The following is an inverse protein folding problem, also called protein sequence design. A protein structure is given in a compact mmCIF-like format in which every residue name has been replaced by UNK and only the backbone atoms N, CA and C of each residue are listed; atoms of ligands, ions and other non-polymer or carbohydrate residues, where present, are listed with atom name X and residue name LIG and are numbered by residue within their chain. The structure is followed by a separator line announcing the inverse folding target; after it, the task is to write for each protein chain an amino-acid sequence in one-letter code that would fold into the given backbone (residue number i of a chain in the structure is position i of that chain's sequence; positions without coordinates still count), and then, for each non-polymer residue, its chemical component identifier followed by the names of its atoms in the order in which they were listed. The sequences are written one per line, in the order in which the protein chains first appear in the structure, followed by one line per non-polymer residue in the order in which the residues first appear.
data_IF_367540782329
#
_entry.id   IF_367540782329
#
_cell.length_a   1.000
_cell.length_b   1.000
_cell.length_c   1.000
_cell.angle_alpha   90.00
_cell.angle_beta   90.00
_cell.angle_gamma   90.00
#
_symmetry.space_group_name_H-M   'P 1'
#
loop_
_entity.id
_entity.type
_entity.pdbx_description
1 polymer ?
#
# COMPACT_ATOMS: atom_id res chain seq x y z
N UNK A 1 -18.25 24.96 -4.85
CA UNK A 1 -17.47 23.68 -3.99
C UNK A 1 -16.39 24.04 -3.10
N UNK A 2 -17.01 23.66 -1.98
CA UNK A 2 -15.57 24.26 -0.67
C UNK A 2 -14.54 24.02 -0.94
N UNK A 3 -13.08 24.75 -0.39
CA UNK A 3 -11.84 24.88 -0.61
C UNK A 3 -11.73 23.22 -0.13
N UNK A 4 -12.07 23.20 0.94
CA UNK A 4 -11.97 22.06 1.83
C UNK A 4 -12.72 20.94 1.20
N UNK A 5 -13.62 20.94 0.56
CA UNK A 5 -13.73 19.47 -0.61
C UNK A 5 -13.50 19.18 -1.67
N UNK A 6 -12.11 19.99 -2.35
CA UNK A 6 -11.76 20.37 -3.37
C UNK A 6 -9.94 19.63 -2.34
N UNK A 7 -10.15 20.39 -1.52
CA UNK A 7 -8.76 19.06 -0.56
C UNK A 7 -9.07 17.71 -0.69
N UNK A 8 -10.10 17.28 -0.43
CA UNK A 8 -10.45 16.26 -0.22
C UNK A 8 -10.22 15.40 -1.21
N UNK A 9 -11.08 15.76 -2.64
CA UNK A 9 -11.13 15.52 -3.65
C UNK A 9 -9.79 15.08 -4.28
N UNK A 10 -8.67 16.07 -4.18
CA UNK A 10 -7.36 15.63 -4.31
C UNK A 10 -6.17 14.99 -3.31
N UNK A 11 -6.38 14.49 -2.53
CA UNK A 11 -5.77 14.03 -1.59
C UNK A 11 -6.16 12.51 -1.84
N UNK A 12 -7.88 12.21 -2.34
CA UNK A 12 -8.44 10.74 -2.72
C UNK A 12 -7.52 10.37 -3.94
N UNK A 13 -7.80 11.19 -4.74
CA UNK A 13 -7.46 11.00 -5.99
C UNK A 13 -5.70 11.12 -6.32
N UNK A 14 -5.05 11.53 -5.60
CA UNK A 14 -3.60 11.01 -5.23
C UNK A 14 -3.54 9.74 -4.65
N UNK A 15 -4.12 9.64 -3.79
CA UNK A 15 -4.34 7.96 -2.87
C UNK A 15 -5.00 6.92 -3.75
N UNK A 16 -5.04 7.64 -4.86
CA UNK A 16 -5.65 6.31 -5.66
C UNK A 16 -5.05 5.86 -6.78
N UNK A 17 -4.06 7.04 -7.73
CA UNK A 17 -3.44 6.97 -8.43
C UNK A 17 -1.79 6.17 -7.64
N UNK A 18 -1.64 6.62 -6.49
CA UNK A 18 -0.36 5.84 -5.72
C UNK A 18 -1.06 4.11 -5.52
N UNK A 19 -1.93 4.11 -5.25
CA UNK A 19 -2.36 2.20 -5.09
C UNK A 19 -2.29 1.62 -6.50
N UNK A 20 -3.14 2.34 -7.30
CA UNK A 20 -2.97 1.45 -8.87
C UNK A 20 -1.26 1.52 -10.01
N UNK A 21 -0.46 2.26 -9.08
CA UNK A 21 0.78 2.34 -9.60
C UNK A 21 1.63 1.05 -8.95
N UNK A 22 2.62 0.66 -9.64
CA UNK A 22 4.03 0.34 -9.15
C UNK A 22 3.56 -0.94 -8.23
N UNK A 23 2.63 -2.10 -8.94
CA UNK A 23 2.68 -3.44 -7.98
C UNK A 23 1.92 -3.34 -6.71
N UNK A 24 1.43 -2.09 -6.31
CA UNK A 24 1.03 -1.64 -4.94
C UNK A 24 0.57 -2.27 -4.21
N UNK A 25 -0.91 -2.64 -5.52
CA UNK A 25 -1.44 -3.31 -5.02
C UNK A 25 -1.64 -4.73 -4.31
N UNK A 26 -0.69 -5.35 -5.83
CA UNK A 26 -0.15 -6.58 -5.41
C UNK A 26 0.63 -6.62 -4.17
N UNK A 27 1.59 -5.81 -3.44
CA UNK A 27 2.38 -5.59 -2.23
C UNK A 27 1.02 -5.46 -1.32
N UNK A 28 0.46 -4.61 -1.22
CA UNK A 28 -0.75 -4.48 -0.15
C UNK A 28 -1.33 -5.94 0.16
N UNK A 29 -1.86 -6.77 -0.67
CA UNK A 29 -2.42 -7.74 -0.72
C UNK A 29 -1.40 -8.82 -0.24
N UNK A 30 -0.39 -8.57 -0.89
CA UNK A 30 0.43 -9.86 -0.21
C UNK A 30 1.47 -9.48 1.10
N UNK A 31 1.06 -8.22 1.75
CA UNK A 31 1.23 -7.80 3.00
C UNK A 31 0.25 -8.84 3.87
N UNK A 32 -0.83 -8.39 3.62
CA UNK A 32 -2.35 -8.92 3.80
C UNK A 32 -2.15 -10.22 4.54
N UNK A 33 -1.86 -11.47 3.11
CA UNK A 33 -1.73 -12.73 3.41
C UNK A 33 -0.70 -13.15 4.17
N UNK A 34 0.42 -12.48 4.43
CA UNK A 34 1.51 -13.14 4.77
C UNK A 34 1.96 -12.75 6.05
N UNK A 35 1.30 -11.56 6.66
CA UNK A 35 1.80 -10.67 7.73
C UNK A 35 2.02 -11.84 9.00
N UNK A 36 2.99 -11.36 9.78
CA UNK A 36 4.04 -10.46 9.95
C UNK A 36 5.46 -10.74 9.61
N UNK A 37 5.21 -11.16 8.31
CA UNK A 37 6.88 -12.27 8.27
C UNK A 37 7.26 -12.06 6.57
N UNK A 38 7.36 -10.69 5.82
CA UNK A 38 7.68 -10.41 4.86
C UNK A 38 8.51 -9.45 4.81
N UNK A 39 9.96 -9.45 4.30
CA UNK A 39 11.23 -8.89 4.17
C UNK A 39 11.11 -8.15 2.62
N UNK A 40 11.62 -6.77 2.78
CA UNK A 40 12.14 -6.47 1.58
C UNK A 40 12.65 -7.41 0.12
N UNK A 41 13.56 -8.41 0.85
CA UNK A 41 13.68 -9.21 -0.15
C UNK A 41 12.72 -9.62 -0.67
N UNK A 42 12.15 -10.68 0.28
CA UNK A 42 10.51 -10.97 -0.19
C UNK A 42 9.87 -10.69 -1.23
N UNK A 43 9.83 -9.37 -1.24
CA UNK A 43 9.23 -8.66 -2.49
C UNK A 43 9.66 -8.66 -3.46
N UNK A 44 11.47 -8.40 -3.53
CA UNK A 44 12.23 -7.85 -4.39
C UNK A 44 12.22 -9.48 -5.55
N UNK A 45 12.28 -10.50 -4.33
CA UNK A 45 12.05 -12.11 -5.03
C UNK A 45 10.83 -12.46 -5.69
N UNK A 46 9.37 -11.73 -5.22
CA UNK A 46 8.43 -12.27 -5.04
C UNK A 46 8.06 -11.31 -6.65
N UNK A 47 8.30 -9.90 -6.53
CA UNK A 47 7.50 -9.28 -7.75
C UNK A 47 8.54 -8.35 -8.75
N UNK A 48 10.07 -8.39 -8.34
CA UNK A 48 10.93 -7.66 -9.12
C UNK A 48 11.27 -6.27 -8.34
N UNK A 49 12.75 -6.21 -8.90
CA UNK A 49 13.03 -4.63 -8.43
C UNK A 49 12.26 -4.15 -8.32
N UNK A 50 11.45 -3.43 -9.37
CA UNK A 50 10.44 -2.53 -9.24
C UNK A 50 9.37 -2.15 -8.27
N UNK A 51 9.21 -3.19 -7.56
CA UNK A 51 8.14 -3.45 -6.17
C UNK A 51 9.14 -2.75 -5.01
N UNK A 52 10.19 -2.34 -5.06
CA UNK A 52 10.85 -1.56 -4.24
C UNK A 52 10.46 -0.45 -4.28
N UNK A 53 10.50 0.20 -5.28
CA UNK A 53 9.82 1.68 -6.06
C UNK A 53 8.38 1.49 -5.21
N UNK A 54 7.31 0.83 -5.20
CA UNK A 54 6.08 0.50 -4.76
C UNK A 54 5.91 0.73 -3.51
N UNK A 55 7.03 -0.56 -3.24
CA UNK A 55 7.62 -0.40 -0.93
C UNK A 55 7.45 1.23 -0.67
N UNK A 56 8.34 1.57 -1.45
CA UNK A 56 8.87 2.81 -0.56
C UNK A 56 7.30 3.90 -1.01
N UNK A 57 6.65 3.95 -2.32
CA UNK A 57 5.42 4.64 -2.02
C UNK A 57 4.57 4.51 -1.18
N UNK A 58 4.23 3.10 -1.15
CA UNK A 58 3.46 2.94 0.21
C UNK A 58 3.86 3.10 1.77
N UNK A 59 5.39 2.87 2.00
CA UNK A 59 5.63 3.65 3.23
C UNK A 59 5.41 5.48 3.36
N UNK A 60 6.13 6.23 2.43
CA UNK A 60 5.45 6.88 2.34
C UNK A 60 4.16 8.19 2.42
N UNK A 61 3.12 7.28 2.41
CA UNK A 61 1.94 7.31 2.76
C UNK A 61 1.01 6.85 3.52
N UNK A 62 1.87 5.82 4.57
CA UNK A 62 1.76 5.57 5.75
C UNK A 62 0.87 4.12 5.89
N UNK A 63 0.90 3.59 4.67
CA UNK A 63 0.24 1.95 4.57
C UNK A 63 1.34 1.32 4.89
N UNK A 64 2.20 1.23 4.81
CA UNK A 64 3.27 0.06 5.27
C UNK A 64 4.11 0.69 5.99
N UNK A 65 4.33 -0.06 7.15
CA UNK A 65 5.87 0.44 8.05
C UNK A 65 6.80 -0.82 7.96
N UNK A 66 7.77 -0.59 8.22
CA UNK A 66 8.60 -1.57 8.42
C UNK A 66 9.22 -1.13 10.39
N UNK A 67 9.55 -2.80 10.94
CA UNK A 67 10.15 -2.38 12.33
C UNK A 67 10.78 -3.62 12.18
N UNK A 68 12.24 -3.58 12.36
CA UNK A 68 13.09 -4.48 12.21
C UNK A 68 13.27 -4.66 10.63
N UNK A 69 13.57 -5.98 10.38
CA UNK A 69 13.81 -6.27 9.01
C UNK A 69 12.17 -6.56 8.64
N UNK A 70 11.14 -7.14 8.98
CA UNK A 70 9.76 -6.83 8.66
C UNK A 70 9.09 -6.05 8.04
N UNK A 71 8.27 -6.10 7.22
CA UNK A 71 7.03 -4.90 6.35
C UNK A 71 5.72 -5.40 7.27
N UNK A 72 5.17 -4.40 7.66
CA UNK A 72 3.56 -5.01 8.07
C UNK A 72 2.79 -3.42 7.61
N UNK A 73 1.61 -4.07 7.28
CA UNK A 73 0.21 -3.25 7.34
C UNK A 73 0.33 -2.33 8.61
N UNK A 74 0.18 -0.87 7.91
CA UNK A 74 -0.36 0.36 9.11
C UNK A 74 -1.60 0.00 9.25
N UNK A 75 -2.88 0.58 10.27
CA UNK A 75 -4.42 0.47 10.85
C UNK A 75 -5.12 1.17 8.99
N UNK A 76 -4.36 2.08 8.57
CA UNK A 76 -5.07 2.63 7.25
C UNK A 76 -4.42 1.54 5.96
N UNK A 77 -3.43 0.52 6.32
CA UNK A 77 -3.06 -0.36 4.92
C UNK A 77 -3.99 -1.32 5.02
N UNK A 78 -4.23 -1.81 6.29
CA UNK A 78 -5.18 -2.96 6.38
C UNK A 78 -6.82 -2.24 6.08
N UNK A 79 -7.18 -1.25 6.51
CA UNK A 79 -8.79 -0.96 5.81
C UNK A 79 -8.48 -0.13 4.14
N UNK A 80 -7.12 0.12 3.85
CA UNK A 80 -7.38 0.01 2.14
C UNK A 80 -7.38 -1.61 1.76
N UNK A 81 -6.71 -2.09 2.03
CA UNK A 81 -7.10 -3.86 1.93
C UNK A 81 -8.68 -4.53 2.13
N UNK A 82 -9.29 -3.76 3.20
CA UNK A 82 -10.50 -4.38 3.45
C UNK A 82 -10.89 -3.95 2.20
N UNK A 83 -11.19 -2.72 2.35
CA UNK A 83 -11.51 -2.31 0.81
C UNK A 83 -11.54 -2.80 -0.23
N UNK A 84 -10.21 -3.18 -0.41
CA UNK A 84 -10.09 -3.83 -1.89
C UNK A 84 -10.76 -5.21 -1.92
N UNK A 85 -11.36 -5.98 -1.19
CA UNK A 85 -11.17 -6.92 -0.91
C UNK A 85 -12.66 -7.13 -1.64
N UNK A 86 -13.21 -6.59 -0.32
CA UNK A 86 -14.89 -6.03 -0.55
C UNK A 86 -15.34 -5.79 -1.52
N UNK A 87 -14.86 -5.34 -2.67
CA UNK A 87 -15.24 -4.85 -4.07
C UNK A 87 -14.90 -6.02 -5.26
N UNK A 88 -14.19 -6.92 -4.75
CA UNK A 88 -13.82 -8.14 -5.50
C UNK A 88 -14.69 -9.45 -5.17
N UNK A 89 -15.61 -9.25 -4.11
CA UNK A 89 -16.55 -10.38 -3.84
C UNK A 89 -17.95 -10.16 -4.41
#
# INVERSE_FOLDING_TARGET
MSEELKRIYYDALRLKNIILENKNIEILLYLAKYNPKVSEQDLEKKFGKDALKGLRELKNISLVKEEGSNLFLTNEGIFQVEGLLTMAV
#
